data_IF_427693405087
#
_entry.id   IF_427693405087
#
_cell.length_a   1.000
_cell.length_b   1.000
_cell.length_c   1.000
_cell.angle_alpha   90.00
_cell.angle_beta   90.00
_cell.angle_gamma   90.00
#
_symmetry.space_group_name_H-M   'P 1'
#
loop_
_entity.id
_entity.type
_entity.pdbx_description
1 polymer ?
#
# COMPACT_ATOMS: atom_id res chain seq x y z
N UNK A 1 1.02 2.30 1.41
CA UNK A 1 1.04 1.15 0.78
C UNK A 1 2.67 1.24 1.58
N UNK A 2 2.01 -0.74 1.92
CA UNK A 2 3.81 -1.01 2.91
C UNK A 2 4.83 -1.58 1.79
N UNK A 3 4.44 -2.10 0.89
CA UNK A 3 5.54 -2.04 -0.38
C UNK A 3 6.45 -0.24 0.10
N UNK A 4 5.50 0.90 -0.22
CA UNK A 4 6.48 2.09 -0.09
C UNK A 4 6.98 2.27 0.84
N UNK A 5 6.38 1.56 2.46
CA UNK A 5 7.08 1.83 3.48
C UNK A 5 8.33 1.47 3.82
N UNK A 6 8.18 -0.08 3.17
CA UNK A 6 9.31 -1.15 3.06
C UNK A 6 10.38 -0.20 2.04
N UNK A 7 10.29 0.54 1.62
CA UNK A 7 11.02 0.86 0.19
C UNK A 7 11.69 2.20 0.75
N UNK A 8 11.08 3.03 1.62
CA UNK A 8 11.00 4.59 2.16
C UNK A 8 12.19 3.93 3.41
N UNK A 9 11.66 2.33 4.35
CA UNK A 9 12.42 2.51 5.56
C UNK A 9 14.05 1.98 4.75
N UNK A 10 14.13 1.08 3.64
CA UNK A 10 15.43 0.80 3.23
C UNK A 10 16.26 2.19 2.92
N UNK A 11 15.78 2.71 2.09
CA UNK A 11 16.26 3.90 1.56
C UNK A 11 16.99 4.95 2.38
N UNK A 12 16.03 5.25 4.13
CA UNK A 12 16.62 5.93 5.62
C UNK A 12 17.74 5.50 5.73
N UNK A 13 17.43 3.86 5.85
CA UNK A 13 18.67 3.17 6.88
C UNK A 13 19.69 3.50 5.92
N UNK A 14 19.79 3.16 4.48
CA UNK A 14 20.77 3.24 3.78
C UNK A 14 21.64 4.81 3.66
N UNK A 15 20.85 5.88 4.03
CA UNK A 15 21.45 6.96 4.49
C UNK A 15 22.76 7.58 5.94
N UNK A 16 22.21 6.28 6.89
CA UNK A 16 23.06 5.98 7.81
C UNK A 16 24.06 5.10 8.17
N UNK A 17 24.01 4.03 7.04
CA UNK A 17 24.28 2.76 7.13
C UNK A 17 24.55 2.23 5.43
N UNK A 18 25.88 2.17 4.99
CA UNK A 18 26.13 1.93 3.85
C UNK A 18 26.04 0.61 3.41
N UNK A 19 25.67 -0.70 4.65
CA UNK A 19 25.84 -2.10 4.84
C UNK A 19 24.62 -2.07 5.17
N UNK A 20 23.60 -1.21 4.68
CA UNK A 20 21.93 -1.50 5.44
C UNK A 20 21.02 -2.37 3.65
N UNK A 21 20.42 -3.57 4.15
CA UNK A 21 20.08 -4.19 3.02
C UNK A 21 18.41 -4.50 3.26
N UNK A 22 17.90 -4.85 2.06
CA UNK A 22 16.36 -4.48 1.90
C UNK A 22 16.19 -5.78 3.16
N UNK A 23 16.78 -7.18 3.21
CA UNK A 23 16.30 -8.00 4.11
C UNK A 23 16.32 -7.44 5.49
N UNK A 24 16.81 -6.61 6.20
CA UNK A 24 16.77 -6.08 7.31
C UNK A 24 15.45 -5.33 7.57
N UNK A 25 14.57 -4.16 6.46
CA UNK A 25 13.41 -3.41 6.32
C UNK A 25 12.64 -4.14 6.05
N UNK A 26 12.59 -5.71 5.19
CA UNK A 26 11.66 -6.35 5.05
C UNK A 26 11.52 -7.07 6.70
N UNK A 27 12.33 -7.13 7.41
CA UNK A 27 12.23 -8.07 8.75
C UNK A 27 11.33 -6.67 9.71
N UNK A 28 11.64 -5.30 9.66
CA UNK A 28 10.89 -4.71 10.31
C UNK A 28 9.41 -4.73 9.90
N UNK A 29 8.93 -4.39 8.63
CA UNK A 29 7.70 -4.78 8.38
C UNK A 29 7.06 -6.02 8.62
N UNK A 30 7.79 -6.77 8.30
CA UNK A 30 7.02 -8.54 8.76
C UNK A 30 7.18 -8.64 10.40
N UNK A 31 7.85 -8.15 11.34
CA UNK A 31 7.59 -7.90 12.59
C UNK A 31 6.82 -7.48 13.40
N UNK A 32 5.55 -7.15 12.69
CA UNK A 32 4.40 -6.52 13.01
C UNK A 32 3.75 -7.27 13.61
N UNK A 33 3.66 -8.78 12.94
CA UNK A 33 3.14 -9.95 13.64
C UNK A 33 3.18 -10.54 15.02
N UNK A 34 4.50 -10.01 15.28
CA UNK A 34 5.32 -10.49 16.64
C UNK A 34 4.23 -9.18 17.69
N UNK A 35 3.58 -8.41 17.13
CA UNK A 35 3.38 -7.82 18.53
C UNK A 35 1.65 -7.52 18.32
N UNK A 36 1.18 -8.19 17.07
CA UNK A 36 -0.41 -7.97 16.76
C UNK A 36 -0.76 -9.22 16.11
N UNK A 37 -0.59 -10.39 17.06
CA UNK A 37 -0.29 -12.06 16.70
C UNK A 37 -2.15 -12.53 15.11
N UNK A 38 -2.89 -11.95 15.68
CA UNK A 38 -4.57 -11.80 14.92
C UNK A 38 -4.10 -11.38 13.44
N UNK A 39 -3.13 -9.97 13.52
CA UNK A 39 -2.88 -9.95 11.61
C UNK A 39 -2.03 -11.06 10.98
N UNK A 40 -1.66 -12.15 11.24
CA UNK A 40 -1.19 -13.36 10.99
C UNK A 40 -2.18 -14.02 10.10
N UNK A 41 -3.64 -13.22 10.18
CA UNK A 41 -5.01 -13.79 9.14
C UNK A 41 -5.34 -12.91 8.30
N UNK A 42 -4.39 -11.86 8.45
CA UNK A 42 -4.84 -11.11 7.10
C UNK A 42 -3.03 -11.40 6.17
N UNK A 43 -3.90 -10.74 4.65
CA UNK A 43 -3.17 -11.27 3.82
C UNK A 43 -2.92 -10.13 2.41
N UNK A 44 -1.82 -9.83 2.18
CA UNK A 44 -2.04 -9.53 0.71
C UNK A 44 -1.26 -10.12 -0.28
N UNK A 45 -1.78 -10.47 -1.60
CA UNK A 45 -1.57 -10.98 -2.61
C UNK A 45 -0.91 -10.09 -3.71
N UNK A 46 0.96 -10.55 -4.23
CA UNK A 46 1.04 -9.06 -4.71
C UNK A 46 1.17 -10.01 -6.62
N UNK A 47 0.78 -9.29 -7.58
CA UNK A 47 1.13 -9.66 -9.17
C UNK A 47 2.68 -9.55 -9.17
N UNK A 48 3.43 -9.89 -7.97
CA UNK A 48 4.68 -10.46 -8.44
C UNK A 48 5.45 -11.96 -7.82
N UNK A 49 6.04 -12.87 -8.73
CA UNK A 49 6.23 -14.21 -8.41
C UNK A 49 7.13 -14.47 -6.94
N UNK A 50 8.30 -13.46 -6.95
CA UNK A 50 9.28 -13.31 -6.17
C UNK A 50 9.17 -12.35 -4.83
N UNK A 51 8.75 -12.73 -3.54
CA UNK A 51 8.85 -11.96 -2.84
C UNK A 51 10.67 -11.76 -1.98
N UNK A 52 11.35 -11.55 -2.98
CA UNK A 52 12.67 -11.64 -2.70
C UNK A 52 12.65 -10.05 -2.43
N UNK A 53 13.34 -9.78 -1.00
CA UNK A 53 13.48 -8.22 -0.66
C UNK A 53 14.44 -7.32 -1.40
N UNK A 54 15.13 -7.71 -2.39
CA UNK A 54 16.41 -6.94 -2.84
C UNK A 54 15.50 -6.92 -4.59
N UNK A 55 14.98 -7.59 -4.75
CA UNK A 55 13.84 -7.50 -6.16
C UNK A 55 12.88 -6.28 -5.95
N UNK A 56 12.25 -6.61 -4.75
CA UNK A 56 11.07 -5.80 -4.39
C UNK A 56 11.09 -4.28 -4.43
N UNK A 57 12.66 -3.90 -3.13
CA UNK A 57 13.43 -2.60 -3.09
C UNK A 57 13.51 -1.61 -4.49
N UNK A 58 13.76 -2.70 -5.94
CA UNK A 58 14.02 -2.03 -7.19
C UNK A 58 12.66 -2.10 -8.51
N UNK A 59 12.17 -3.03 -7.74
CA UNK A 59 10.62 -3.33 -8.80
C UNK A 59 9.84 -1.74 -9.12
N UNK A 60 9.06 -2.29 -9.77
CA UNK A 60 8.33 -1.12 -10.55
C UNK A 60 6.41 -1.91 -10.84
N UNK A 61 5.88 -1.46 -11.04
CA UNK A 61 4.53 -2.49 -11.43
C UNK A 61 3.77 -3.63 -10.31
N UNK A 62 4.51 -3.44 -9.38
CA UNK A 62 4.51 -4.64 -7.97
C UNK A 62 2.79 -3.67 -7.62
N UNK A 63 1.67 -4.62 -7.75
CA UNK A 63 0.28 -4.08 -6.73
C UNK A 63 0.13 -5.40 -6.47
N UNK A 64 -0.53 -4.98 -5.06
CA UNK A 64 -1.92 -5.84 -4.48
C UNK A 64 -2.73 -6.78 -5.63
N UNK A 65 -3.50 -7.61 -5.99
CA UNK A 65 -4.21 -8.03 -6.49
C UNK A 65 -5.24 -8.78 -5.48
N UNK A 66 -4.80 -9.08 -4.28
CA UNK A 66 -6.14 -9.40 -3.31
C UNK A 66 -5.81 -9.00 -1.89
N UNK A 67 -6.02 -8.51 -1.43
CA UNK A 67 -6.14 -8.40 -0.06
C UNK A 67 -7.23 -9.15 1.11
N UNK A 68 -6.92 -9.68 1.78
CA UNK A 68 -7.56 -10.74 3.04
C UNK A 68 -7.51 -10.01 4.09
N UNK A 69 -8.39 -9.47 4.92
CA UNK A 69 -8.42 -9.33 6.02
C UNK A 69 -9.49 -10.19 7.09
N UNK A 70 -8.92 -10.32 8.18
CA UNK A 70 -9.80 -11.29 8.84
C UNK A 70 -10.56 -12.49 8.34
N UNK A 71 -9.97 -13.40 7.31
CA UNK A 71 -10.48 -13.83 6.13
C UNK A 71 -12.04 -13.56 4.98
N UNK A 72 -12.03 -12.26 4.98
CA UNK A 72 -12.28 -11.36 3.94
C UNK A 72 -11.79 -10.99 2.97
N UNK A 73 -12.33 -11.26 1.90
CA UNK A 73 -11.93 -10.40 0.83
C UNK A 73 -12.14 -9.08 0.45
N UNK A 74 -11.46 -8.25 0.72
CA UNK A 74 -11.96 -6.82 0.48
C UNK A 74 -11.34 -5.71 -0.41
N UNK A 75 -10.52 -6.13 -1.19
CA UNK A 75 -10.02 -5.96 -2.57
C UNK A 75 -9.71 -6.85 -3.40
N UNK A 76 -9.79 -6.62 -4.47
CA UNK A 76 -9.73 -7.87 -5.64
C UNK A 76 -9.54 -7.23 -7.18
N UNK A 77 -9.34 -8.20 -8.23
CA UNK A 77 -9.13 -7.12 -9.29
C UNK A 77 -9.33 -5.76 -9.53
N UNK A 78 -8.30 -5.01 -8.60
CA UNK A 78 -8.14 -3.55 -8.50
C UNK A 78 -9.27 -2.71 -8.19
N UNK A 79 -10.04 -3.34 -6.84
CA UNK A 79 -11.41 -2.69 -7.01
C UNK A 79 -11.55 -3.51 -5.30
N UNK A 80 -12.07 -2.39 -4.58
CA UNK A 80 -12.67 -2.94 -3.35
C UNK A 80 -14.19 -3.73 -3.24
N UNK A 81 -14.16 -4.70 -2.59
CA UNK A 81 -15.20 -5.69 -2.46
C UNK A 81 -16.36 -5.30 -1.83
N UNK A 82 -16.10 -3.80 -0.67
CA UNK A 82 -17.11 -3.05 0.05
C UNK A 82 -17.61 -2.20 -0.14
N UNK A 83 -17.10 -1.30 -1.53
CA UNK A 83 -17.62 -0.18 -1.95
C UNK A 83 -17.68 0.05 -2.91
N UNK A 84 -18.78 0.67 -3.60
CA UNK A 84 -18.18 1.02 -5.46
C UNK A 84 -17.33 2.23 -5.43
N UNK A 85 -16.03 1.86 -5.96
CA UNK A 85 -15.02 3.20 -5.85
C UNK A 85 -15.42 3.74 -6.92
N UNK A 86 -16.09 3.18 -7.97
CA UNK A 86 -16.54 4.26 -9.02
C UNK A 86 -17.57 5.25 -8.79
N UNK A 87 -18.68 4.89 -7.90
CA UNK A 87 -19.59 6.14 -7.23
C UNK A 87 -19.00 6.98 -6.80
N UNK A 88 -17.94 6.20 -5.89
CA UNK A 88 -17.07 7.35 -4.80
C UNK A 88 -16.42 8.54 -5.88
N UNK A 89 -15.80 8.03 -6.72
CA UNK A 89 -14.79 8.56 -7.71
C UNK A 89 -15.60 9.77 -8.62
N UNK A 90 -16.75 9.54 -8.96
CA UNK A 90 -17.85 10.02 -9.59
C UNK A 90 -18.26 11.23 -8.62
N UNK A 91 -18.64 10.57 -7.19
CA UNK A 91 -19.21 12.05 -6.56
C UNK A 91 -18.09 13.06 -5.73
N UNK A 92 -16.51 12.51 -5.67
CA UNK A 92 -16.05 13.40 -5.30
C UNK A 92 -15.49 14.17 -6.29
N UNK A 93 -15.57 13.92 -7.55
CA UNK A 93 -15.11 14.53 -8.51
C UNK A 93 -16.27 15.75 -9.01
N UNK A 94 -17.89 15.41 -8.54
CA UNK A 94 -18.86 16.79 -8.81
C UNK A 94 -18.57 17.58 -7.38
N UNK A 95 -18.07 17.20 -6.21
CA UNK A 95 -17.65 17.88 -4.96
C UNK A 95 -16.57 18.86 -5.06
N UNK A 96 -15.27 18.00 -6.37
CA UNK A 96 -14.29 18.98 -6.75
C UNK A 96 -14.66 20.19 -7.48
N UNK A 97 -15.35 19.86 -8.65
CA UNK A 97 -16.20 20.97 -9.16
C UNK A 97 -16.99 22.36 -8.62
N UNK A 98 -17.56 21.62 -7.42
CA UNK A 98 -18.49 22.85 -6.46
C UNK A 98 -17.42 23.50 -5.87
N UNK A 99 -16.26 22.52 -5.09
CA UNK A 99 -15.28 23.61 -4.44
C UNK A 99 -14.39 24.94 -5.38
N UNK A 100 -14.21 24.20 -6.33
CA UNK A 100 -13.63 25.27 -7.58
C UNK A 100 -14.18 26.27 -7.78
N UNK A 101 -15.39 25.81 -8.14
CA UNK A 101 -16.15 27.25 -8.49
C UNK A 101 -16.54 28.23 -7.70
N UNK A 102 -16.48 27.70 -5.90
CA UNK A 102 -16.52 28.54 -5.10
C UNK A 102 -15.12 29.35 -4.49
N UNK A 103 -14.33 28.82 -4.73
CA UNK A 103 -12.90 29.65 -5.15
C UNK A 103 -12.49 30.57 -6.01
N UNK A 104 -13.21 30.04 -7.05
CA UNK A 104 -13.33 31.09 -8.55
C UNK A 104 -13.64 32.62 -7.78
N UNK A 105 -14.97 32.84 -7.45
CA UNK A 105 -16.08 33.55 -6.94
C UNK A 105 -14.96 34.14 -5.75
N UNK A 106 -14.47 33.94 -5.30
CA UNK A 106 -13.68 34.07 -3.85
C UNK A 106 -12.29 35.06 -4.63
N UNK A 107 -11.68 34.79 -5.80
CA UNK A 107 -10.31 35.10 -6.00
C UNK A 107 -10.91 36.42 -7.04
#
# INVERSE_FOLDING_TARGET
DMLEEFRLAYARHRESDIAASPETAWGWLTNGYRIIPEAMNDRVVWNYPNMDPWELAFSTGVNPIEVMVEQEIIWANGTSTRVDANEIRAKAAEQAKKVHARLAEIV
#
